data_IF_461055785802
#
_entry.id   IF_461055785802
#
_cell.length_a   1.000
_cell.length_b   1.000
_cell.length_c   1.000
_cell.angle_alpha   90.00
_cell.angle_beta   90.00
_cell.angle_gamma   90.00
#
_symmetry.space_group_name_H-M   'P 1'
#
loop_
_entity.id
_entity.type
_entity.pdbx_description
1 polymer ?
#
# COMPACT_ATOMS: atom_id res chain seq x y z
N UNK A 1 -16.89 15.73 -14.93
CA UNK A 1 -16.86 14.32 -15.44
C UNK A 1 -18.16 13.61 -15.64
N UNK A 2 -18.75 13.14 -17.14
CA UNK A 2 -19.45 12.69 -17.63
C UNK A 2 -18.93 11.24 -17.11
N UNK A 3 -19.16 10.00 -16.28
CA UNK A 3 -19.01 8.78 -16.46
C UNK A 3 -20.35 8.43 -16.78
N UNK A 4 -20.45 7.57 -18.03
CA UNK A 4 -21.39 6.73 -18.96
C UNK A 4 -22.21 6.15 -17.76
N UNK A 5 -23.13 5.27 -18.23
CA UNK A 5 -23.87 4.60 -17.20
C UNK A 5 -23.10 3.20 -17.28
N UNK A 6 -22.09 3.65 -15.61
CA UNK A 6 -21.62 2.68 -14.80
C UNK A 6 -21.92 1.93 -13.75
N UNK A 7 -22.06 0.17 -14.32
CA UNK A 7 -22.75 -0.13 -13.47
C UNK A 7 -21.77 -0.94 -12.58
N UNK A 8 -21.96 -0.24 -10.57
CA UNK A 8 -21.26 -0.53 -9.69
C UNK A 8 -21.20 -1.98 -9.12
N UNK A 9 -20.81 -2.19 -9.15
CA UNK A 9 -20.67 -3.74 -8.16
C UNK A 9 -19.32 -3.43 -6.97
N UNK A 10 -20.11 -3.42 -5.88
CA UNK A 10 -19.62 -3.52 -4.14
C UNK A 10 -19.33 -5.20 -4.27
N UNK A 11 -18.15 -5.55 -3.82
CA UNK A 11 -17.78 -6.87 -3.61
C UNK A 11 -17.20 -6.49 -1.69
N UNK A 12 -17.88 -7.70 -0.97
CA UNK A 12 -17.64 -8.12 0.07
C UNK A 12 -16.28 -8.84 0.43
N UNK A 13 -14.92 -7.83 1.41
CA UNK A 13 -14.08 -8.09 1.35
C UNK A 13 -13.70 -8.20 2.85
N UNK A 14 -12.50 -8.90 3.28
CA UNK A 14 -11.80 -8.85 4.76
C UNK A 14 -11.61 -7.45 4.77
N UNK A 15 -11.74 -6.76 5.93
CA UNK A 15 -10.86 -5.20 6.67
C UNK A 15 -9.47 -5.86 6.18
N UNK A 16 -8.92 -5.00 5.94
CA UNK A 16 -7.58 -5.15 6.56
C UNK A 16 -6.89 -3.57 6.92
N UNK A 17 -6.37 -3.97 8.15
CA UNK A 17 -5.65 -3.28 8.98
C UNK A 17 -4.12 -2.48 7.84
N UNK A 18 -4.01 -2.08 7.25
CA UNK A 18 -3.15 -1.58 6.08
C UNK A 18 -3.11 -0.19 5.10
N UNK A 19 -2.63 0.59 5.32
CA UNK A 19 -2.39 1.50 4.31
C UNK A 19 -1.41 2.44 4.08
N UNK A 20 -1.37 2.57 2.30
CA UNK A 20 -0.04 2.91 2.29
C UNK A 20 0.69 4.18 2.89
N UNK A 21 0.04 5.33 3.34
CA UNK A 21 0.39 5.99 4.28
C UNK A 21 0.95 5.88 5.33
N UNK A 22 0.01 4.90 6.05
CA UNK A 22 1.37 4.10 7.43
C UNK A 22 2.17 3.55 6.74
N UNK A 23 2.63 2.60 5.43
CA UNK A 23 3.91 1.89 5.28
C UNK A 23 4.72 2.97 5.02
N UNK A 24 4.46 3.95 4.41
CA UNK A 24 5.18 5.45 3.94
C UNK A 24 5.80 6.08 5.26
N UNK A 25 5.07 6.01 6.11
CA UNK A 25 5.42 7.09 7.52
C UNK A 25 6.40 5.85 8.22
N UNK A 26 5.98 4.84 8.30
CA UNK A 26 7.20 3.54 8.75
C UNK A 26 8.35 3.48 8.44
N UNK A 27 8.60 3.50 6.71
CA UNK A 27 9.34 3.58 6.49
C UNK A 27 10.78 4.65 6.20
N UNK A 28 9.57 5.81 6.78
CA UNK A 28 10.52 7.10 7.01
C UNK A 28 11.45 7.05 8.41
N UNK A 29 10.32 6.63 9.34
CA UNK A 29 10.61 5.96 10.79
C UNK A 29 11.75 4.69 11.26
N UNK A 30 12.06 4.52 9.51
CA UNK A 30 13.74 3.28 9.77
C UNK A 30 12.71 2.36 10.19
N UNK A 31 11.23 2.05 10.67
CA UNK A 31 10.64 0.55 10.85
C UNK A 31 10.98 -0.03 9.94
N UNK A 32 10.53 -1.63 10.19
CA UNK A 32 10.41 -2.93 9.56
C UNK A 32 9.20 -2.59 8.75
N UNK A 33 9.02 -2.86 7.42
CA UNK A 33 7.74 -2.82 6.99
C UNK A 33 7.33 -4.82 7.18
N UNK A 34 8.08 -5.86 7.28
CA UNK A 34 8.08 -7.09 6.95
C UNK A 34 6.55 -7.26 6.84
N UNK A 35 6.52 -8.27 6.19
CA UNK A 35 4.33 -8.55 6.45
C UNK A 35 3.43 -7.79 5.50
N UNK A 36 3.59 -6.64 6.12
CA UNK A 36 3.09 -5.87 5.23
C UNK A 36 2.82 -5.06 3.94
N UNK A 37 4.16 -6.00 3.06
CA UNK A 37 4.71 -5.89 1.56
C UNK A 37 4.85 -7.03 1.33
N UNK A 38 4.89 -7.74 0.31
CA UNK A 38 5.78 -8.89 -0.21
C UNK A 38 6.93 -8.22 -0.80
N UNK A 39 7.74 -8.88 0.02
CA UNK A 39 9.21 -9.20 0.43
C UNK A 39 10.31 -9.05 -0.82
N UNK A 40 9.67 -8.54 -2.19
CA UNK A 40 10.07 -8.03 -3.41
C UNK A 40 10.03 -6.46 -3.48
N UNK A 41 8.55 -6.01 -3.01
CA UNK A 41 8.71 -5.00 -2.34
C UNK A 41 9.35 -4.06 -1.29
N UNK A 42 9.48 -4.55 -0.57
CA UNK A 42 10.45 -4.43 0.81
C UNK A 42 11.87 -3.92 0.02
N UNK A 43 12.26 -4.94 -0.72
CA UNK A 43 14.01 -4.94 -1.48
C UNK A 43 13.90 -3.72 -2.22
N UNK A 44 12.92 -3.83 -3.40
CA UNK A 44 12.83 -2.15 -3.94
C UNK A 44 12.66 -1.00 -3.29
N UNK A 45 12.22 -1.12 -2.06
CA UNK A 45 12.06 0.34 -0.97
C UNK A 45 13.36 0.71 -1.14
N UNK A 46 14.15 -0.55 -0.28
CA UNK A 46 15.48 -0.26 -0.42
C UNK A 46 16.53 0.04 -0.89
N UNK A 47 16.35 -1.00 -2.39
CA UNK A 47 17.23 -0.16 -3.40
C UNK A 47 17.33 0.55 -3.71
N UNK A 48 15.75 1.34 -4.14
CA UNK A 48 15.41 2.48 -4.38
C UNK A 48 15.65 3.90 -3.55
N UNK A 49 15.84 3.58 -2.59
CA UNK A 49 15.46 4.36 -1.30
C UNK A 49 14.22 5.33 -1.00
N UNK A 50 13.24 4.35 -1.37
CA UNK A 50 11.85 5.19 -1.43
C UNK A 50 11.74 5.70 -0.06
N UNK A 51 10.85 6.52 0.34
CA UNK A 51 10.12 7.06 1.31
C UNK A 51 11.37 7.34 2.71
N UNK A 52 12.37 7.37 2.18
CA UNK A 52 13.17 8.35 3.38
C UNK A 52 13.84 9.58 3.40
#
# INVERSE_FOLDING_TARGET
>A
ARWGASRITVLDTPLMEISSSSIRERVAARRPVRYLVPPRVEQFIVEKGLYR
#
